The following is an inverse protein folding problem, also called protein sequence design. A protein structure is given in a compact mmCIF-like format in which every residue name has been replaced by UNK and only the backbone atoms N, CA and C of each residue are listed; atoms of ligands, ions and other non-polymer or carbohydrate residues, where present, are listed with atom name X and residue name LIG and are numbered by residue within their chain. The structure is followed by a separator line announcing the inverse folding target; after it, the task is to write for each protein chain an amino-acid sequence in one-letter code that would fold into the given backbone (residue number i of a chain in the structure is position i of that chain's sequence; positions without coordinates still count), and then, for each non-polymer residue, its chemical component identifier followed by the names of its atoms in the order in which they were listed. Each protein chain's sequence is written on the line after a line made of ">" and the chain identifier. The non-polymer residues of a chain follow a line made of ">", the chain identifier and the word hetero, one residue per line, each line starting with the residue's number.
data_IF_152264653768
#
_entry.id   IF_152264653768
#
_cell.length_a   1.000
_cell.length_b   1.000
_cell.length_c   1.000
_cell.angle_alpha   90.00
_cell.angle_beta   90.00
_cell.angle_gamma   90.00
#
_symmetry.space_group_name_H-M   'P 1'
#
loop_
_entity.id
_entity.type
_entity.pdbx_description
1 polymer ?
#
# COMPACT_ATOMS: atom_id res chain seq x y z
N UNK A 1 18.15 7.15 5.73
CA UNK A 1 17.73 6.29 6.74
C UNK A 1 16.96 7.00 7.97
N UNK A 2 17.22 8.05 8.24
CA UNK A 2 16.66 8.68 9.12
C UNK A 2 14.97 9.44 9.06
N UNK A 3 14.58 9.39 7.63
CA UNK A 3 13.03 9.41 7.07
C UNK A 3 12.29 8.46 7.37
N UNK A 4 12.92 6.92 7.55
CA UNK A 4 11.81 5.74 7.54
C UNK A 4 11.67 6.12 8.90
N UNK A 5 10.30 5.51 9.14
CA UNK A 5 9.40 5.32 10.43
C UNK A 5 8.81 3.52 10.75
N UNK A 6 7.96 3.75 10.82
CA UNK A 6 7.43 2.17 11.32
C UNK A 6 7.34 1.36 10.37
N UNK A 7 7.30 0.06 10.65
CA UNK A 7 6.55 -0.88 9.50
C UNK A 7 4.83 -1.07 9.22
N UNK A 8 4.52 -0.77 8.00
CA UNK A 8 2.96 -1.92 8.17
C UNK A 8 3.16 -2.84 6.65
N UNK A 9 2.71 -3.86 7.34
CA UNK A 9 2.28 -4.52 6.64
C UNK A 9 1.00 -4.94 5.91
N UNK A 10 0.43 -5.29 4.14
CA UNK A 10 -1.12 -5.55 3.94
C UNK A 10 -0.62 -6.55 3.00
N UNK A 11 -2.16 -7.28 3.84
CA UNK A 11 -1.90 -9.00 2.24
C UNK A 11 -2.64 -8.13 1.29
N UNK A 12 -2.48 -8.55 0.84
CA UNK A 12 -3.47 -8.64 -0.96
C UNK A 12 -3.77 -9.73 -1.46
N UNK A 13 -5.05 -9.35 -1.62
CA UNK A 13 -6.55 -10.25 -1.57
C UNK A 13 -5.10 -11.96 -2.55
N UNK A 14 -6.24 -13.23 -3.06
CA UNK A 14 -5.64 -14.17 -3.76
C UNK A 14 -5.81 -13.82 -5.04
N UNK A 15 -4.56 -13.77 -5.51
CA UNK A 15 -5.14 -13.61 -7.91
C UNK A 15 -4.68 -12.01 -7.82
N UNK A 16 -4.16 -11.64 -7.21
CA UNK A 16 -3.90 -9.78 -7.09
C UNK A 16 -2.39 -10.17 -7.69
N UNK A 17 -1.82 -8.96 -8.49
CA UNK A 17 -0.49 -9.13 -8.95
C UNK A 17 0.34 -7.83 -8.26
N UNK A 18 0.98 -8.19 -7.47
CA UNK A 18 1.56 -7.14 -6.51
C UNK A 18 2.40 -6.30 -7.24
N UNK A 19 3.33 -6.74 -8.84
CA UNK A 19 3.88 -5.94 -8.97
C UNK A 19 3.03 -4.99 -9.95
N UNK A 20 1.78 -4.76 -10.54
CA UNK A 20 1.57 -3.91 -11.09
C UNK A 20 0.44 -2.90 -10.41
N UNK A 21 0.26 -3.30 -8.80
CA UNK A 21 -0.19 -2.63 -7.69
C UNK A 21 1.42 -1.31 -7.35
N UNK A 22 2.20 -2.26 -7.22
CA UNK A 22 3.58 -1.40 -6.82
C UNK A 22 3.94 -0.64 -8.45
N UNK A 23 4.15 -0.65 -8.97
CA UNK A 23 4.20 -0.03 -10.74
C UNK A 23 2.89 1.20 -10.95
N UNK A 24 1.64 0.92 -10.11
CA UNK A 24 1.18 2.12 -10.21
C UNK A 24 1.09 3.10 -9.21
N UNK A 25 1.34 2.68 -7.98
CA UNK A 25 1.73 3.37 -6.54
C UNK A 25 3.16 4.32 -6.95
N UNK A 26 3.65 3.30 -7.52
CA UNK A 26 4.88 4.45 -8.25
C UNK A 26 4.76 5.55 -9.38
N UNK A 27 3.89 5.40 -9.78
CA UNK A 27 3.15 6.45 -10.68
C UNK A 27 2.84 7.52 -10.35
N UNK A 28 2.34 7.67 -8.69
CA UNK A 28 1.40 8.35 -8.27
C UNK A 28 2.37 8.97 -6.75
N UNK A 29 3.83 8.53 -7.17
CA UNK A 29 4.82 9.04 -6.11
C UNK A 29 4.95 8.05 -5.19
N UNK A 30 4.11 7.17 -5.02
CA UNK A 30 3.85 6.10 -3.51
C UNK A 30 5.02 5.33 -3.70
N UNK A 31 5.99 4.79 -2.66
CA UNK A 31 6.99 3.63 -3.23
C UNK A 31 6.56 2.83 -1.77
N UNK A 32 7.22 1.80 -1.97
CA UNK A 32 6.45 0.83 -1.59
C UNK A 32 7.63 -0.81 -2.25
N UNK A 33 7.26 -1.92 -1.50
CA UNK A 33 7.71 -3.04 -1.57
C UNK A 33 6.65 -4.08 -1.81
N UNK A 34 7.23 -5.20 -2.17
CA UNK A 34 6.41 -6.72 -1.61
C UNK A 34 7.01 -7.92 -1.17
N UNK A 35 6.84 -8.96 -0.14
CA UNK A 35 6.98 -9.96 -0.48
C UNK A 35 6.22 -10.67 -0.37
N UNK A 36 6.42 -11.58 -1.67
CA UNK A 36 5.15 -12.64 -2.19
C UNK A 36 3.89 -11.40 -2.04
N UNK A 37 2.64 -11.69 -1.58
CA UNK A 37 1.21 -11.58 -1.32
C UNK A 37 1.08 -10.42 -0.29
N UNK A 38 2.16 -10.15 0.22
CA UNK A 38 2.11 -8.72 1.46
C UNK A 38 3.22 -7.88 0.32
N UNK A 39 2.32 -6.78 0.46
CA UNK A 39 2.91 -5.18 0.45
C UNK A 39 3.47 -4.57 1.72
N UNK A 40 4.81 -4.29 1.51
CA UNK A 40 5.79 -3.63 3.02
C UNK A 40 5.70 -2.13 2.71
N UNK A 41 4.79 -1.46 3.69
CA UNK A 41 5.47 -0.20 3.60
C UNK A 41 6.07 0.28 4.86
N UNK A 42 6.61 1.70 4.47
CA UNK A 42 7.97 1.86 5.70
C UNK A 42 7.34 3.35 6.13
N UNK A 43 5.78 3.60 6.63
CA UNK A 43 5.60 5.45 7.08
C UNK A 43 6.47 5.79 8.34
N UNK A 44 7.15 7.45 7.63
CA UNK A 44 7.72 7.74 8.59
C UNK A 44 7.28 9.17 9.10
N UNK A 45 8.64 10.17 8.86
CA UNK A 45 8.09 11.43 9.27
C UNK A 45 7.61 12.16 8.61
N UNK A 46 8.10 11.64 6.67
CA UNK A 46 7.86 12.45 5.74
C UNK A 46 6.75 11.17 5.12
N UNK A 47 6.02 10.91 5.69
CA UNK A 47 4.39 10.19 5.12
C UNK A 47 3.37 11.67 5.79
N UNK A 48 2.82 12.20 4.69
CA UNK A 48 1.56 13.17 5.54
C UNK A 48 0.75 12.33 4.59
N UNK A 49 -0.83 13.02 5.67
CA UNK A 49 -2.41 12.54 5.54
C UNK A 49 -2.30 12.21 4.11
N UNK A 50 -2.42 13.28 3.20
CA UNK A 50 -2.70 13.18 1.66
C UNK A 50 -1.73 11.79 0.62
N UNK A 51 -0.89 11.78 1.14
CA UNK A 51 0.04 10.21 0.59
C UNK A 51 -0.91 9.04 1.17
N UNK A 52 -1.45 9.16 2.18
CA UNK A 52 -2.12 8.26 2.87
C UNK A 52 -3.18 7.67 2.08
N UNK A 53 -3.75 9.34 1.68
CA UNK A 53 -5.30 9.00 1.14
C UNK A 53 -5.18 8.28 -0.50
N UNK A 54 -3.90 9.29 -1.19
CA UNK A 54 -3.95 9.02 -2.26
C UNK A 54 -3.61 7.08 -2.29
N UNK A 55 -2.67 6.27 -1.65
CA UNK A 55 -2.37 5.38 -0.91
C UNK A 55 -3.82 4.73 -0.57
N UNK A 56 -4.53 4.92 -0.34
CA UNK A 56 -6.05 4.23 0.14
C UNK A 56 -6.74 4.08 -1.32
N UNK A 57 -6.60 5.24 -2.03
CA UNK A 57 -7.76 5.38 -2.74
C UNK A 57 -7.26 4.54 -4.20
N UNK A 58 -5.71 4.47 -4.29
CA UNK A 58 -4.96 3.74 -5.31
C UNK A 58 -5.56 1.79 -4.91
N UNK A 59 -4.96 1.43 -3.69
CA UNK A 59 -5.49 0.31 -3.12
C UNK A 59 -7.05 0.12 -3.38
N UNK A 60 -7.52 1.24 -3.33
CA UNK A 60 -8.72 0.70 -3.31
C UNK A 60 -9.70 0.43 -5.02
N UNK A 61 -9.09 1.39 -6.03
CA UNK A 61 -8.96 1.18 -7.55
C UNK A 61 -8.70 -0.20 -8.12
N UNK A 62 -7.10 -0.88 -7.40
CA UNK A 62 -6.26 -1.78 -7.88
C UNK A 62 -6.97 -3.26 -6.99
N UNK A 63 -7.45 -3.34 -5.73
CA UNK A 63 -7.42 -4.44 -5.23
C UNK A 63 -9.12 -4.44 -4.22
N UNK A 64 -10.10 -3.29 -4.65
CA UNK A 64 -11.00 -3.15 -4.26
C UNK A 64 -11.46 -2.85 -3.35
N UNK A 65 -13.00 -2.48 -2.43
CA UNK A 65 -12.96 -2.52 -1.05
C UNK A 65 -14.11 -3.59 -0.47
N UNK A 66 -13.31 -4.66 0.19
CA UNK A 66 -13.88 -5.69 1.15
C UNK A 66 -14.51 -4.71 2.13
N UNK A 67 -16.07 -5.16 2.56
CA UNK A 67 -16.29 -5.22 3.99
C UNK A 67 -15.84 -6.22 4.51
N UNK A 68 -15.03 -6.12 6.08
CA UNK A 68 -15.14 -7.18 6.65
C UNK A 68 -16.52 -7.68 6.60
N UNK A 69 -16.86 -8.58 6.91
CA UNK A 69 -17.84 -9.00 7.35
C UNK A 69 -17.42 -9.21 8.81
N UNK A 70 -18.46 -8.24 9.74
CA UNK A 70 -17.90 -8.63 11.39
C UNK A 70 -18.54 -9.66 11.58
N UNK A 71 -17.25 -10.48 12.07
CA UNK A 71 -17.76 -11.93 12.75
C UNK A 71 -18.65 -11.70 14.06
#
# INVERSE_FOLDING_TARGET
>A
ASERGGSVMLGLPQGTEPAKIIAALRDERLYCDARGTTLRLSPGMVTTETAVDALIAQLTEHIGSRRRRAS
#
